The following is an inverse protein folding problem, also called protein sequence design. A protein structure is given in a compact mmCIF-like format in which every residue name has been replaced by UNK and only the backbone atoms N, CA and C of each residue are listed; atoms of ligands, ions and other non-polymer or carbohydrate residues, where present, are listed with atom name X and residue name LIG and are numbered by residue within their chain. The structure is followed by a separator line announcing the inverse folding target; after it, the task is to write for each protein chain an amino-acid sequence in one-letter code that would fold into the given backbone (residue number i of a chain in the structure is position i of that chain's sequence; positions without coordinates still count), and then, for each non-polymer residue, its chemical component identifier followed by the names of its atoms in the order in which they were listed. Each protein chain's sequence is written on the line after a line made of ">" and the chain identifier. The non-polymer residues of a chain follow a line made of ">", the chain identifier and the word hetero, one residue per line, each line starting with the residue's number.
data_IF_201975783014
#
_entry.id   IF_201975783014
#
_cell.length_a   1.000
_cell.length_b   1.000
_cell.length_c   1.000
_cell.angle_alpha   90.00
_cell.angle_beta   90.00
_cell.angle_gamma   90.00
#
_symmetry.space_group_name_H-M   'P 1'
#
loop_
_entity.id
_entity.type
_entity.pdbx_description
1 polymer ?
#
# COMPACT_ATOMS: atom_id res chain seq x y z
N UNK A 1 -15.32 -4.05 23.99
CA UNK A 1 -14.71 -4.58 23.26
C UNK A 1 -13.54 -4.11 22.15
N UNK A 2 -12.58 -4.69 22.32
CA UNK A 2 -11.64 -3.52 21.74
C UNK A 2 -11.64 -3.61 20.21
N UNK A 3 -12.07 -2.79 19.39
CA UNK A 3 -12.24 -2.99 18.37
C UNK A 3 -10.99 -2.32 17.02
N UNK A 4 -9.78 -2.17 17.95
CA UNK A 4 -8.58 -1.68 17.72
C UNK A 4 -7.69 -1.96 16.92
N UNK A 5 -7.66 -3.23 16.54
CA UNK A 5 -6.36 -3.89 15.62
C UNK A 5 -7.43 -5.32 15.27
N UNK A 6 -7.39 -5.65 13.99
CA UNK A 6 -7.36 -6.55 13.44
C UNK A 6 -5.73 -7.40 12.64
N UNK A 7 -6.46 -8.78 12.60
CA UNK A 7 -4.60 -9.29 12.04
C UNK A 7 -4.84 -9.41 10.91
N UNK A 8 -6.12 -9.50 9.82
CA UNK A 8 -6.04 -9.32 8.32
C UNK A 8 -7.51 -8.83 8.05
N UNK A 9 -8.13 -8.49 6.84
CA UNK A 9 -8.97 -7.77 6.18
C UNK A 9 -10.27 -8.99 6.66
N UNK A 10 -10.01 -10.66 6.05
CA UNK A 10 -11.22 -11.40 6.34
C UNK A 10 -11.62 -11.14 7.96
N UNK A 11 -10.98 -11.03 8.56
CA UNK A 11 -12.05 -11.41 10.26
C UNK A 11 -12.39 -9.64 10.37
N UNK A 12 -11.91 -8.81 10.22
CA UNK A 12 -12.58 -7.71 10.15
C UNK A 12 -14.08 -7.67 9.46
N UNK A 13 -14.00 -8.07 8.24
CA UNK A 13 -15.19 -7.80 7.38
C UNK A 13 -15.96 -9.25 8.13
N UNK A 14 -15.82 -10.15 8.50
CA UNK A 14 -16.40 -11.32 9.38
C UNK A 14 -16.94 -10.88 10.69
N UNK A 15 -16.79 -9.64 11.58
CA UNK A 15 -16.82 -8.96 12.63
C UNK A 15 -18.05 -8.03 12.06
N UNK A 16 -17.66 -7.28 11.42
CA UNK A 16 -18.79 -6.44 10.64
C UNK A 16 -19.82 -7.46 10.92
N UNK A 17 -19.77 -8.16 9.42
CA UNK A 17 -20.88 -9.00 9.20
C UNK A 17 -22.04 -9.68 10.34
N UNK A 18 -21.32 -10.07 11.17
CA UNK A 18 -21.43 -10.89 12.57
C UNK A 18 -22.13 -9.98 13.64
N UNK A 19 -22.44 -8.60 13.57
CA UNK A 19 -22.67 -7.65 14.12
C UNK A 19 -21.67 -6.90 15.06
N UNK A 20 -20.75 -7.24 15.46
CA UNK A 20 -19.41 -7.29 16.70
C UNK A 20 -18.93 -6.08 16.13
N UNK A 21 -19.38 -5.15 15.30
CA UNK A 21 -19.34 -3.70 15.57
C UNK A 21 -20.07 -3.14 14.32
N UNK A 22 -20.11 -1.82 14.41
CA UNK A 22 -20.44 -1.07 13.04
C UNK A 22 -19.50 -0.88 11.91
N UNK A 23 -19.64 -0.18 10.96
CA UNK A 23 -18.74 0.31 9.87
C UNK A 23 -18.29 1.73 10.68
N UNK A 24 -19.44 2.44 11.07
CA UNK A 24 -18.97 3.70 11.95
C UNK A 24 -18.22 3.45 12.69
N UNK A 25 -18.33 2.75 13.55
CA UNK A 25 -17.71 2.75 14.93
C UNK A 25 -16.02 2.21 14.78
N UNK A 26 -16.13 0.92 13.49
CA UNK A 26 -14.85 0.89 12.83
C UNK A 26 -13.81 2.14 12.03
N UNK A 27 -14.62 2.86 12.02
CA UNK A 27 -14.01 4.23 10.82
C UNK A 27 -13.61 4.92 11.95
N UNK A 28 -14.58 5.36 12.62
CA UNK A 28 -13.83 5.85 13.75
C UNK A 28 -12.52 5.86 14.88
N UNK A 29 -12.79 4.72 15.23
CA UNK A 29 -11.50 4.05 15.87
C UNK A 29 -10.10 4.44 14.84
N UNK A 30 -10.24 4.09 13.46
CA UNK A 30 -9.29 4.51 12.76
C UNK A 30 -9.18 6.08 12.33
N UNK A 31 -10.02 6.32 12.32
CA UNK A 31 -9.88 8.23 11.94
C UNK A 31 -9.55 8.67 13.24
N UNK A 32 -9.51 8.74 14.24
CA UNK A 32 -8.58 8.98 16.32
C UNK A 32 -7.39 8.16 15.97
N UNK A 33 -7.07 7.44 15.58
CA UNK A 33 -5.48 7.13 14.96
C UNK A 33 -5.01 8.21 13.83
N UNK A 34 -5.19 8.23 12.68
CA UNK A 34 -5.27 8.53 11.78
C UNK A 34 -4.91 10.25 12.15
N UNK A 35 -5.71 10.98 13.14
CA UNK A 35 -5.83 12.49 13.76
C UNK A 35 -4.78 12.94 14.69
N UNK A 36 -4.53 11.40 15.30
CA UNK A 36 -3.30 11.52 16.35
C UNK A 36 -2.03 11.48 15.89
N UNK A 37 -1.71 11.53 14.46
CA UNK A 37 -0.20 11.07 13.92
C UNK A 37 0.65 11.78 14.32
N UNK A 38 1.97 11.50 14.73
CA UNK A 38 2.48 12.71 15.10
C UNK A 38 3.87 11.76 13.60
N UNK A 39 3.89 11.28 13.59
CA UNK A 39 4.97 10.35 12.47
C UNK A 39 4.66 11.20 11.14
N UNK A 40 3.76 12.16 11.24
CA UNK A 40 3.42 12.93 9.59
C UNK A 40 3.04 12.27 8.63
N UNK A 41 2.83 10.80 9.11
CA UNK A 41 1.96 10.05 7.36
C UNK A 41 1.12 10.56 7.15
N UNK A 42 0.00 11.11 7.43
CA UNK A 42 -0.92 12.05 6.89
C UNK A 42 -0.93 13.08 6.64
N UNK A 43 -1.58 13.70 5.20
CA UNK A 43 -1.23 14.98 5.01
C UNK A 43 -2.89 15.51 5.25
N UNK A 44 -3.60 14.70 5.21
CA UNK A 44 -5.15 15.42 5.39
C UNK A 44 -5.78 14.06 5.89
N UNK A 45 -6.62 14.26 6.51
CA UNK A 45 -8.17 13.05 6.81
C UNK A 45 -9.31 13.40 6.48
N UNK A 46 -9.86 12.31 5.93
CA UNK A 46 -11.06 12.57 5.14
C UNK A 46 -12.44 11.95 6.17
N UNK A 47 -12.41 12.87 6.83
CA UNK A 47 -13.50 12.35 8.38
C UNK A 47 -14.47 12.25 8.14
N UNK A 48 -15.22 13.46 7.27
CA UNK A 48 -16.90 13.22 6.52
C UNK A 48 -17.37 12.62 5.53
N UNK A 49 -15.99 12.68 4.44
CA UNK A 49 -16.77 11.47 3.35
C UNK A 49 -16.11 10.24 4.17
N UNK A 50 -15.51 9.74 5.33
CA UNK A 50 -15.21 8.25 5.73
C UNK A 50 -16.22 7.88 6.20
N UNK A 51 -16.74 9.04 7.31
CA UNK A 51 -17.92 8.55 8.02
C UNK A 51 -19.50 8.60 7.28
N UNK A 52 -19.47 9.55 6.47
CA UNK A 52 -20.63 9.07 5.07
C UNK A 52 -20.61 7.64 4.69
N UNK A 53 -19.23 7.03 4.29
CA UNK A 53 -18.89 6.26 3.27
C UNK A 53 -19.67 5.13 4.51
N UNK A 54 -19.01 5.12 5.80
CA UNK A 54 -19.04 3.97 6.87
C UNK A 54 -20.92 4.16 7.20
N UNK A 55 -21.96 5.15 6.95
CA UNK A 55 -23.03 5.23 7.40
C UNK A 55 -23.63 4.70 6.72
N UNK A 56 -23.61 4.78 5.22
CA UNK A 56 -23.57 4.08 3.83
C UNK A 56 -23.46 2.91 3.96
N UNK A 57 -22.76 2.39 4.12
CA UNK A 57 -22.09 0.57 4.84
C UNK A 57 -23.27 -0.14 5.76
N UNK A 58 -23.19 0.86 6.51
CA UNK A 58 -24.13 0.06 7.51
C UNK A 58 -25.53 0.11 7.56
N UNK A 59 -26.12 0.91 6.96
CA UNK A 59 -27.70 1.20 5.90
C UNK A 59 -27.63 0.09 4.64
N UNK A 60 -26.66 -0.40 4.36
CA UNK A 60 -26.64 -1.17 3.38
C UNK A 60 -26.74 -2.48 4.28
N UNK A 61 -25.96 -3.28 4.40
CA UNK A 61 -25.92 -4.13 5.67
C UNK A 61 -27.26 -4.75 6.49
N UNK A 62 -27.79 -3.15 6.95
CA UNK A 62 -29.10 -3.38 7.79
C UNK A 62 -30.12 -3.43 6.83
N UNK A 63 -29.94 -3.22 5.46
CA UNK A 63 -31.38 -3.55 4.67
C UNK A 63 -31.09 -4.70 3.96
N UNK A 64 -30.09 -5.81 4.36
CA UNK A 64 -29.64 -7.12 4.00
C UNK A 64 -29.00 -7.06 2.69
N UNK A 65 -28.93 -5.85 1.56
CA UNK A 65 -27.99 -6.07 0.73
C UNK A 65 -26.79 -6.64 0.70
N UNK A 66 -26.92 -6.78 -0.57
CA UNK A 66 -25.58 -7.46 -0.50
C UNK A 66 -24.10 -6.79 -0.46
N UNK A 67 -23.15 -6.59 0.22
CA UNK A 67 -22.03 -6.25 0.81
C UNK A 67 -20.35 -6.46 -0.10
N UNK A 68 -19.38 -5.65 -0.76
CA UNK A 68 -18.21 -5.85 -1.43
C UNK A 68 -17.96 -6.70 -0.48
N UNK A 69 -16.54 -6.93 -1.34
CA UNK A 69 -15.49 -7.97 -0.50
C UNK A 69 -14.31 -7.26 0.37
N UNK A 70 -14.99 -6.10 0.25
CA UNK A 70 -13.50 -5.31 1.51
C UNK A 70 -14.57 -3.98 2.43
N UNK A 71 -16.04 -4.17 2.29
CA UNK A 71 -16.66 -4.13 3.51
C UNK A 71 -16.29 -3.92 5.07
N UNK A 72 -15.80 -2.71 5.09
CA UNK A 72 -15.53 -2.21 6.62
C UNK A 72 -13.52 -2.40 6.46
N UNK A 73 -13.14 -2.63 5.41
CA UNK A 73 -11.78 -2.07 4.86
C UNK A 73 -11.14 -0.28 4.71
N UNK A 74 -10.34 -0.13 5.99
CA UNK A 74 -9.85 1.29 5.98
C UNK A 74 -8.58 1.54 5.16
N UNK A 75 -8.73 2.62 4.14
CA UNK A 75 -7.80 2.77 2.98
C UNK A 75 -7.14 4.03 3.35
N UNK A 76 -6.23 4.07 3.42
CA UNK A 76 -5.15 5.62 3.14
C UNK A 76 -4.65 5.41 1.86
N UNK A 77 -4.83 6.62 0.98
CA UNK A 77 -3.69 6.83 -0.57
C UNK A 77 -2.81 7.68 -0.55
N UNK A 78 -1.72 7.29 -0.87
CA UNK A 78 -0.87 8.23 -1.30
C UNK A 78 -1.17 9.50 -1.95
N UNK A 79 -0.75 10.59 -1.46
CA UNK A 79 -1.21 11.80 -2.40
C UNK A 79 -0.56 12.07 -3.63
N UNK A 80 -0.40 10.83 -4.64
CA UNK A 80 -0.13 11.54 -5.87
C UNK A 80 -1.18 10.11 -6.78
N UNK A 81 -2.69 9.70 -5.67
CA UNK A 81 -3.56 9.07 -6.13
C UNK A 81 -4.98 10.25 -6.35
N UNK A 82 -5.99 10.16 -6.99
CA UNK A 82 -6.92 11.04 -7.65
C UNK A 82 -8.03 10.38 -6.71
N UNK A 83 -8.72 10.99 -5.77
CA UNK A 83 -9.86 10.65 -4.98
C UNK A 83 -10.74 11.89 -5.70
N UNK A 84 -11.57 11.72 -6.16
CA UNK A 84 -12.78 12.81 -6.61
C UNK A 84 -13.24 13.76 -5.31
N UNK A 85 -13.52 15.04 -5.59
CA UNK A 85 -13.91 16.09 -4.61
C UNK A 85 -12.55 16.06 -3.09
N UNK A 86 -11.96 15.34 -3.43
CA UNK A 86 -10.49 15.76 -2.15
C UNK A 86 -9.32 15.96 -3.02
N UNK A 87 -8.62 16.60 -2.16
CA UNK A 87 -7.06 17.51 -2.44
C UNK A 87 -6.24 16.36 -2.85
N UNK A 88 -5.53 16.39 -3.97
CA UNK A 88 -3.91 15.95 -4.46
C UNK A 88 -3.26 16.52 -4.76
N UNK A 89 -1.81 16.27 -3.86
CA UNK A 89 -0.45 17.09 -4.35
C UNK A 89 0.22 16.81 -4.68
N UNK A 90 0.05 15.54 -4.73
CA UNK A 90 2.16 14.51 -4.73
C UNK A 90 3.36 15.48 -3.85
N UNK A 91 2.43 15.68 -2.64
CA UNK A 91 3.16 16.02 -1.51
C UNK A 91 3.83 17.66 -1.93
N UNK A 92 3.67 18.31 -2.86
CA UNK A 92 4.51 19.26 -3.70
C UNK A 92 3.28 20.56 -3.42
N UNK A 93 3.72 21.71 -3.31
CA UNK A 93 3.51 22.50 -3.37
C UNK A 93 2.95 23.87 -4.43
N UNK A 94 3.20 23.26 -5.33
CA UNK A 94 2.96 23.09 -6.80
C UNK A 94 1.54 22.88 -7.16
N UNK A 95 1.09 21.98 -6.57
CA UNK A 95 -0.52 21.48 -6.56
C UNK A 95 -1.27 22.00 -5.04
N UNK A 96 -0.69 22.70 -4.23
CA UNK A 96 -1.78 23.30 -3.17
C UNK A 96 -2.90 23.68 -3.35
N UNK A 97 -4.10 23.16 -3.30
CA UNK A 97 -5.77 23.67 -3.14
C UNK A 97 -6.16 22.78 -4.34
N UNK A 98 -5.34 22.02 -5.63
CA UNK A 98 -6.18 21.00 -5.98
C UNK A 98 -6.65 20.11 -5.86
N UNK A 99 -8.11 19.90 -6.05
CA UNK A 99 -9.02 19.07 -6.56
C UNK A 99 -9.38 18.25 -7.12
N UNK A 100 -9.40 16.38 -7.42
CA UNK A 100 -9.39 15.81 -8.12
C UNK A 100 -10.52 16.03 -8.54
N UNK A 101 -11.36 16.04 -9.96
CA UNK A 101 -12.33 15.93 -10.44
C UNK A 101 -12.83 14.19 -10.80
N UNK A 102 -12.01 13.51 -10.58
CA UNK A 102 -11.96 11.71 -10.96
C UNK A 102 -11.43 11.26 -9.71
N UNK A 103 -12.15 9.92 -9.87
CA UNK A 103 -11.32 9.00 -9.27
C UNK A 103 -10.35 8.70 -9.82
N UNK A 104 -9.21 7.85 -9.49
CA UNK A 104 -8.12 7.22 -10.10
C UNK A 104 -9.14 5.09 -9.94
N UNK A 105 -8.81 4.86 -11.31
CA UNK A 105 -9.77 3.54 -11.16
C UNK A 105 -8.90 2.62 -9.99
N UNK A 106 -7.98 2.24 -10.01
CA UNK A 106 -7.36 1.47 -9.06
C UNK A 106 -8.38 2.07 -7.78
N UNK A 107 -8.57 2.99 -7.10
CA UNK A 107 -9.12 3.41 -6.05
C UNK A 107 -10.65 3.28 -5.85
N UNK A 108 -11.03 3.66 -7.63
CA UNK A 108 -12.85 3.22 -7.66
C UNK A 108 -13.32 1.96 -7.37
N UNK A 109 -12.21 0.88 -7.66
CA UNK A 109 -12.83 -0.51 -7.97
C UNK A 109 -12.62 -0.81 -5.96
N UNK A 110 -11.83 -0.60 -5.43
CA UNK A 110 -12.13 -0.88 -3.92
C UNK A 110 -13.43 -0.31 -3.21
N UNK A 111 -13.52 0.86 -3.69
CA UNK A 111 -14.76 1.85 -3.24
C UNK A 111 -16.08 1.15 -3.45
N UNK A 112 -15.83 0.20 -4.92
CA UNK A 112 -17.21 -0.76 -5.20
C UNK A 112 -17.46 -1.74 -4.54
N UNK A 113 -16.12 -2.18 -3.76
CA UNK A 113 -16.07 -3.45 -3.14
C UNK A 113 -16.72 -2.58 -1.66
N UNK A 114 -16.72 -1.65 -1.33
CA UNK A 114 -17.06 -0.95 0.11
C UNK A 114 -16.12 -1.04 1.12
N UNK A 115 -14.73 -0.50 0.30
CA UNK A 115 -13.48 0.03 1.15
C UNK A 115 -14.08 1.89 1.73
N UNK A 116 -13.69 2.17 2.26
CA UNK A 116 -13.57 3.19 3.08
C UNK A 116 -12.30 3.62 3.33
N UNK A 117 -12.55 4.99 2.43
CA UNK A 117 -10.85 6.13 2.54
C UNK A 117 -11.37 7.02 3.40
N UNK A 118 -9.82 6.63 3.97
CA UNK A 118 -9.97 8.10 5.20
C UNK A 118 -8.94 8.89 5.23
N UNK A 119 -8.09 9.46 4.03
CA UNK A 119 -7.07 10.11 3.89
C UNK A 119 -6.08 9.93 2.76
N UNK A 120 -5.54 11.33 3.13
CA UNK A 120 -3.92 11.37 1.88
C UNK A 120 -2.77 11.21 2.46
N UNK A 121 -1.92 10.29 2.06
CA UNK A 121 -0.86 10.25 2.69
C UNK A 121 0.54 10.89 2.12
N UNK A 122 1.88 11.21 2.98
CA UNK A 122 2.28 12.35 2.52
C UNK A 122 3.49 10.92 1.65
N UNK A 123 4.26 11.44 0.85
CA UNK A 123 5.19 10.68 0.36
C UNK A 123 6.28 11.85 -0.39
N UNK A 124 7.27 11.14 -1.00
CA UNK A 124 8.43 12.29 -1.22
C UNK A 124 7.72 12.74 -2.71
N UNK A 125 7.93 13.92 -2.90
CA UNK A 125 7.55 15.36 -4.03
C UNK A 125 7.35 14.46 -5.22
N UNK A 126 6.00 14.41 -5.69
CA UNK A 126 5.54 13.84 -7.02
C UNK A 126 6.57 12.42 -7.20
N UNK A 127 6.70 11.81 -6.09
CA UNK A 127 7.25 10.78 -5.63
C UNK A 127 8.32 10.42 -6.89
N UNK A 128 9.62 11.23 -6.27
CA UNK A 128 10.79 11.61 -6.63
C UNK A 128 11.57 11.46 -5.56
N UNK A 129 11.68 10.21 -4.84
CA UNK A 129 12.88 10.27 -3.85
C UNK A 129 12.34 8.48 -3.16
N UNK A 130 13.31 8.30 -1.87
CA UNK A 130 13.60 7.21 -1.56
C UNK A 130 13.39 6.88 -0.10
N UNK A 131 13.01 7.85 0.71
CA UNK A 131 13.57 8.25 2.03
C UNK A 131 12.58 9.07 2.61
N UNK A 132 11.24 9.62 1.91
CA UNK A 132 10.36 10.61 2.10
C UNK A 132 10.57 11.94 3.30
N UNK A 133 12.03 12.39 2.43
CA UNK A 133 12.70 13.16 3.51
C UNK A 133 12.00 14.72 2.02
N UNK A 134 11.65 14.31 1.36
CA UNK A 134 11.50 15.30 0.11
C UNK A 134 10.42 16.01 0.05
N UNK A 135 9.33 15.57 1.20
CA UNK A 135 8.20 16.05 0.69
C UNK A 135 8.34 17.61 0.81
N UNK A 136 7.15 18.46 0.95
CA UNK A 136 7.46 19.96 0.82
C UNK A 136 6.47 19.86 2.09
N UNK A 137 5.76 18.89 3.18
CA UNK A 137 5.22 19.16 4.08
C UNK A 137 5.98 18.38 5.50
N UNK A 138 7.50 18.20 4.67
CA UNK A 138 8.05 17.72 6.04
C UNK A 138 8.44 15.99 5.86
N UNK A 139 9.46 15.67 6.57
CA UNK A 139 9.46 14.15 6.23
C UNK A 139 8.65 13.28 7.01
N UNK A 140 8.30 12.10 6.77
CA UNK A 140 7.82 11.11 7.33
C UNK A 140 8.86 10.31 8.39
N UNK A 141 8.03 10.01 9.46
CA UNK A 141 9.10 9.25 10.75
C UNK A 141 8.74 8.02 10.39
N UNK A 142 10.03 6.69 10.83
CA UNK A 142 9.21 5.37 10.78
C UNK A 142 8.85 4.79 11.96
N UNK A 143 7.40 4.41 11.93
CA UNK A 143 6.74 3.86 12.80
C UNK A 143 7.24 2.98 14.26
N UNK A 144 8.45 2.41 14.02
CA UNK A 144 9.28 1.88 14.45
C UNK A 144 9.97 2.45 15.51
N UNK A 145 11.25 3.39 14.71
CA UNK A 145 11.91 4.26 15.43
C UNK A 145 12.02 5.66 14.68
N UNK A 146 11.70 6.54 15.42
CA UNK A 146 11.09 8.06 14.70
C UNK A 146 12.57 8.62 14.48
N UNK A 147 13.59 8.12 14.98
CA UNK A 147 14.79 8.62 14.32
C UNK A 147 15.76 8.12 13.21
N UNK A 148 14.85 7.04 12.94
CA UNK A 148 15.01 6.47 11.05
C UNK A 148 13.84 7.07 10.04
N UNK A 149 14.20 6.72 8.99
CA UNK A 149 13.18 7.45 7.52
C UNK A 149 12.53 5.59 7.23
N UNK A 150 11.23 5.99 6.97
CA UNK A 150 10.38 4.91 6.48
C UNK A 150 10.94 4.13 5.43
N UNK A 151 11.35 4.70 3.40
CA UNK A 151 11.87 4.63 3.01
C UNK A 151 10.93 5.67 2.42
N UNK A 152 10.83 5.55 1.18
CA UNK A 152 10.33 5.96 0.17
C UNK A 152 9.97 5.53 -1.39
N UNK A 153 9.18 6.10 -2.37
CA UNK A 153 8.77 7.59 -1.85
C UNK A 153 7.71 6.92 -1.18
N UNK A 154 6.72 6.05 -0.99
CA UNK A 154 5.38 6.19 -0.15
C UNK A 154 6.00 5.46 1.19
N UNK A 155 6.44 6.52 1.80
CA UNK A 155 6.85 6.23 3.66
C UNK A 155 5.52 6.77 4.37
N UNK A 156 5.15 7.62 4.10
CA UNK A 156 3.42 7.84 4.23
C UNK A 156 2.26 6.31 4.44
N UNK A 157 2.60 6.08 3.28
CA UNK A 157 1.65 4.95 2.84
C UNK A 157 2.03 3.69 3.72
N UNK A 158 3.70 3.18 3.97
CA UNK A 158 4.06 2.48 4.68
C UNK A 158 4.24 2.58 6.18
N UNK A 159 4.36 4.12 6.46
CA UNK A 159 3.91 4.54 7.97
C UNK A 159 2.85 4.19 8.80
N UNK A 160 1.92 4.26 8.09
CA UNK A 160 0.04 4.23 7.70
C UNK A 160 -0.18 2.82 8.56
N UNK A 161 0.14 2.00 7.95
CA UNK A 161 -0.30 0.69 8.12
C UNK A 161 0.78 0.08 8.87
N UNK A 162 2.41 0.09 9.26
CA UNK A 162 2.84 -0.15 10.26
C UNK A 162 2.83 0.37 11.96
N UNK A 163 2.14 1.88 11.83
CA UNK A 163 1.67 2.04 13.03
C UNK A 163 0.09 1.99 13.62
N UNK A 164 -0.52 0.95 12.09
CA UNK A 164 -2.20 0.71 13.08
C UNK A 164 -2.89 1.93 12.96
N UNK A 165 -2.68 2.75 11.79
CA UNK A 165 -3.68 3.99 11.63
C UNK A 165 -4.30 3.55 9.89
N UNK A 166 -4.09 2.94 9.41
CA UNK A 166 -4.99 2.39 8.46
C UNK A 166 -4.56 0.84 8.58
N UNK A 167 -5.71 -0.04 8.12
CA UNK A 167 -5.64 -1.23 7.81
C UNK A 167 -4.96 -1.67 6.40
N UNK A 168 -4.86 -1.29 5.34
CA UNK A 168 -4.34 -0.95 3.88
C UNK A 168 -4.70 0.19 3.71
N UNK A 169 -3.38 0.60 2.71
CA UNK A 169 -2.55 1.64 2.06
C UNK A 169 -2.12 1.41 0.56
N UNK A 170 -2.86 2.59 -0.39
CA UNK A 170 -2.45 2.36 -1.25
C UNK A 170 -0.87 3.28 -1.68
N UNK A 171 -0.13 2.98 -2.44
CA UNK A 171 1.76 3.37 -3.22
C UNK A 171 1.62 3.26 -4.41
N UNK A 172 2.62 4.30 -4.65
CA UNK A 172 2.59 4.17 -6.49
C UNK A 172 4.87 3.34 -6.06
N UNK A 173 5.06 2.60 -7.57
CA UNK A 173 6.46 2.13 -6.88
C UNK A 173 6.63 2.32 -8.29
N UNK A 174 8.03 3.03 -8.97
CA UNK A 174 8.35 3.00 -10.21
C UNK A 174 10.06 2.73 -10.20
N UNK A 175 10.74 3.09 -9.17
CA UNK A 175 11.60 2.06 -8.85
C UNK A 175 11.96 1.16 -7.73
N UNK A 176 11.31 0.65 -6.68
CA UNK A 176 11.39 0.98 -5.16
C UNK A 176 10.36 1.35 -4.46
N UNK A 177 9.63 2.33 -4.87
CA UNK A 177 8.58 3.45 -4.10
C UNK A 177 7.42 2.11 -3.32
N UNK A 178 6.93 1.38 -3.28
CA UNK A 178 6.67 0.32 -2.83
C UNK A 178 7.31 -0.82 -1.77
N UNK A 179 8.04 -1.62 -2.17
CA UNK A 179 8.65 -2.35 -2.05
C UNK A 179 10.08 -2.15 -1.11
N UNK A 180 10.57 -0.85 -1.17
CA UNK A 180 11.87 -0.40 0.18
C UNK A 180 11.06 0.22 1.21
N UNK A 181 9.60 1.05 1.18
CA UNK A 181 9.67 1.29 2.59
C UNK A 181 8.64 0.02 2.84
N UNK A 182 8.19 -0.66 2.57
CA UNK A 182 7.81 -2.23 3.15
C UNK A 182 9.18 -2.50 4.24
N UNK A 183 9.66 -2.60 3.34
CA UNK A 183 10.75 -3.49 3.70
C UNK A 183 11.28 -2.67 4.93
N UNK A 184 11.58 -1.48 5.38
CA UNK A 184 11.87 -0.69 6.21
C UNK A 184 10.88 -0.48 7.25
N UNK A 185 9.65 -0.32 6.83
CA UNK A 185 8.41 -0.47 7.71
C UNK A 185 8.02 -1.76 8.59
N UNK A 186 8.60 -2.83 8.18
CA UNK A 186 8.29 -4.32 8.39
C UNK A 186 7.32 -4.82 8.17
N UNK A 187 6.59 -4.21 6.78
CA UNK A 187 5.29 -4.81 6.58
C UNK A 187 5.20 -5.75 4.94
N UNK A 188 4.11 -5.90 4.48
CA UNK A 188 4.44 -6.62 2.81
C UNK A 188 4.20 -5.36 2.07
N UNK A 189 4.70 -4.81 0.75
CA UNK A 189 4.31 -4.14 -0.01
C UNK A 189 4.51 -4.60 -1.34
N UNK A 190 3.93 -4.72 -2.49
CA UNK A 190 3.43 -5.23 -3.50
C UNK A 190 3.34 -4.60 -4.55
N UNK A 191 4.52 -4.68 -5.60
CA UNK A 191 4.37 -3.55 -6.68
C UNK A 191 3.76 -4.61 -8.27
N UNK A 192 2.96 -4.59 -8.55
CA UNK A 192 2.06 -5.47 -9.73
C UNK A 192 3.49 -5.25 -10.77
N UNK A 193 2.82 -6.38 -11.87
CA UNK A 193 3.45 -6.21 -13.06
C UNK A 193 2.92 -5.32 -13.69
N UNK A 194 3.74 -4.58 -14.61
CA UNK A 194 3.63 -3.62 -15.56
C UNK A 194 2.28 -3.80 -16.40
N UNK A 195 1.00 -2.72 -16.35
CA UNK A 195 0.00 -3.09 -17.33
C UNK A 195 -1.00 -4.24 -16.76
N UNK A 196 -0.72 -4.12 -15.35
CA UNK A 196 -1.78 -5.33 -14.15
C UNK A 196 -2.84 -4.40 -13.54
N UNK A 197 -2.66 -3.65 -13.27
CA UNK A 197 -3.22 -1.79 -12.29
C UNK A 197 -3.12 -1.19 -13.51
N UNK A 198 -4.40 -0.40 -13.45
CA UNK A 198 -4.93 1.10 -14.54
C UNK A 198 -3.87 2.03 -13.56
N UNK A 199 -3.10 3.00 -14.43
CA UNK A 199 -2.08 4.15 -14.01
C UNK A 199 -3.44 5.17 -13.85
N UNK A 200 -4.60 5.26 -14.44
CA UNK A 200 -5.56 6.01 -14.52
C UNK A 200 -5.88 6.93 -13.67
N UNK A 201 -5.51 8.52 -13.47
CA UNK A 201 -5.24 8.97 -11.97
C UNK A 201 -4.26 9.17 -10.72
N UNK A 202 -3.45 8.17 -11.47
CA UNK A 202 -1.78 8.59 -10.65
C UNK A 202 -0.87 9.67 -11.34
N UNK A 203 -0.62 10.87 -10.35
CA UNK A 203 0.30 11.64 -11.33
C UNK A 203 1.46 11.26 -10.87
N UNK A 204 1.91 10.96 -12.25
CA UNK A 204 3.54 10.37 -12.88
C UNK A 204 4.80 10.54 -12.32
N UNK A 205 5.27 9.67 -11.82
CA UNK A 205 6.40 10.06 -11.75
C UNK A 205 7.56 9.78 -13.28
N UNK A 206 7.69 8.40 -13.67
CA UNK A 206 7.95 8.02 -14.67
C UNK A 206 6.82 6.74 -15.40
N UNK A 207 6.30 7.51 -16.38
CA UNK A 207 4.79 6.63 -16.78
C UNK A 207 5.19 5.11 -17.26
N UNK A 208 6.49 4.84 -18.11
CA UNK A 208 7.07 3.69 -18.44
C UNK A 208 7.61 2.37 -17.36
N UNK A 209 7.12 2.79 -16.03
CA UNK A 209 7.90 2.06 -14.72
C UNK A 209 6.80 1.84 -13.82
N UNK A 210 5.69 3.31 -13.47
CA UNK A 210 5.32 3.56 -12.59
C UNK A 210 3.83 2.26 -12.25
N UNK A 211 3.76 1.32 -11.00
CA UNK A 211 2.49 1.12 -10.82
C UNK A 211 1.95 1.32 -9.72
N UNK A 212 0.27 1.28 -9.39
CA UNK A 212 -0.14 1.04 -8.30
C UNK A 212 -0.06 0.52 -7.35
N UNK A 213 0.42 -0.27 -6.22
CA UNK A 213 -0.39 -1.14 -5.16
C UNK A 213 -0.11 -1.37 -3.62
N UNK A 214 -0.78 -2.16 -3.20
CA UNK A 214 -1.13 -2.47 -1.91
C UNK A 214 0.23 -2.46 -0.98
N UNK A 215 -0.26 -1.80 0.43
CA UNK A 215 0.58 -1.77 1.47
C UNK A 215 -0.51 -3.13 2.64
N UNK A 216 0.10 -3.94 3.68
CA UNK A 216 -0.48 -4.69 3.89
C UNK A 216 0.15 -4.91 5.23
N UNK A 217 -0.53 -5.54 6.35
CA UNK A 217 0.45 -6.74 7.38
C UNK A 217 0.89 -8.33 7.20
N UNK A 218 -0.44 -8.23 5.81
CA UNK A 218 0.22 -9.96 5.40
C UNK A 218 0.18 -9.89 3.89
N UNK A 219 0.26 -11.25 2.95
CA UNK A 219 0.10 -11.26 1.99
C UNK A 219 -0.93 -11.54 1.49
N UNK A 220 -2.05 -12.45 1.89
CA UNK A 220 -3.33 -12.69 1.79
C UNK A 220 -4.00 -11.25 1.38
N UNK A 221 -4.02 -10.32 2.14
CA UNK A 221 -4.81 -8.84 2.19
C UNK A 221 -4.15 -8.56 0.60
N UNK A 222 -3.05 -8.42 0.74
CA UNK A 222 -2.24 -7.52 -0.18
C UNK A 222 -2.60 -8.16 -1.72
N UNK A 223 -2.85 -9.70 -1.80
CA UNK A 223 -3.48 -9.98 -2.90
C UNK A 223 -5.06 -9.93 -3.24
N UNK A 224 -5.80 -9.99 -1.92
CA UNK A 224 -7.22 -9.54 -2.36
C UNK A 224 -7.30 -8.20 -2.48
N UNK A 225 -6.41 -7.29 -2.36
CA UNK A 225 -6.54 -5.93 -2.78
C UNK A 225 -5.79 -5.74 -4.22
N UNK A 226 -4.98 -6.18 -4.67
CA UNK A 226 -4.56 -6.31 -5.58
C UNK A 226 -5.57 -7.16 -7.22
N UNK A 227 -6.09 -8.17 -6.51
CA UNK A 227 -6.54 -9.12 -7.32
C UNK A 227 -8.23 -8.03 -7.63
N UNK A 228 -8.75 -7.24 -7.07
CA UNK A 228 -10.04 -6.24 -6.74
C UNK A 228 -9.26 -4.93 -7.74
N UNK A 229 -8.14 -4.25 -7.62
CA UNK A 229 -7.55 -3.43 -8.25
C UNK A 229 -7.27 -3.45 -10.00
N UNK A 230 -6.97 -4.71 -9.72
CA UNK A 230 -6.26 -5.76 -11.25
C UNK A 230 -7.47 -5.74 -12.23
N UNK A 231 -6.85 -5.37 -13.85
CA UNK A 231 -7.60 -5.69 -14.90
C UNK A 231 -7.76 -4.48 -15.95
N UNK A 232 -8.35 -5.01 -17.25
CA UNK A 232 -8.34 -4.01 -18.06
C UNK A 232 -9.22 -2.61 -17.92
N UNK A 233 -8.53 -1.24 -18.32
CA UNK A 233 -9.02 -0.07 -18.57
C UNK A 233 -9.14 0.42 -19.79
N UNK A 234 -9.84 1.32 -20.37
CA UNK A 234 -10.13 1.99 -21.32
C UNK A 234 -9.27 3.28 -21.21
N UNK A 235 -8.59 3.66 -19.84
CA UNK A 235 -8.55 5.12 -19.82
C UNK A 235 -7.00 4.58 -19.82
N UNK A 236 -6.67 3.17 -19.90
CA UNK A 236 -5.03 3.67 -19.88
C UNK A 236 -4.75 2.35 -20.96
N UNK A 237 -4.49 2.70 -22.02
CA UNK A 237 -4.22 1.94 -22.53
C UNK A 237 -2.87 0.95 -22.54
N UNK A 238 -2.44 1.00 -21.83
CA UNK A 238 -1.28 -0.10 -21.16
C UNK A 238 -1.21 -1.56 -20.60
N UNK A 239 -2.67 -0.90 -19.92
CA UNK A 239 -3.90 -2.66 -18.93
C UNK A 239 -3.91 -3.74 -20.13
N UNK A 240 -3.28 -5.08 -19.30
CA UNK A 240 -3.59 -6.12 -20.56
C UNK A 240 -5.27 -6.79 -20.37
N UNK A 241 -5.82 -7.49 -20.99
CA UNK A 241 -6.74 -8.19 -20.44
C UNK A 241 -6.07 -9.84 -20.48
N UNK A 242 -5.41 -9.65 -20.89
CA UNK A 242 -4.38 -11.16 -21.13
C UNK A 242 -4.49 -11.82 -19.51
N UNK A 243 -5.32 -12.81 -19.09
CA UNK A 243 -5.60 -13.10 -17.89
C UNK A 243 -4.21 -14.06 -17.97
N UNK A 244 -3.40 -13.66 -16.40
CA UNK A 244 -2.28 -14.55 -16.22
C UNK A 244 -2.73 -15.71 -15.71
N UNK A 245 -2.90 -16.87 -16.17
CA UNK A 245 -3.17 -18.31 -15.15
C UNK A 245 -2.10 -18.31 -14.18
N UNK A 246 -3.13 -17.89 -13.04
CA UNK A 246 -2.67 -17.90 -11.19
C UNK A 246 -2.63 -18.95 -11.35
N UNK A 247 -1.89 -20.27 -12.04
CA UNK A 247 -1.50 -21.59 -11.50
C UNK A 247 -0.48 -21.87 -12.08
N UNK A 248 0.66 -21.27 -11.04
CA UNK A 248 2.27 -21.73 -10.91
C UNK A 248 1.60 -22.99 -9.62
N UNK A 249 1.80 -24.26 -9.98
CA UNK A 249 1.71 -25.37 -9.01
C UNK A 249 2.68 -25.03 -8.00
N UNK A 250 1.97 -25.08 -6.73
CA UNK A 250 3.83 -24.88 -5.85
C UNK A 250 4.59 -26.10 -5.91
N UNK A 251 5.83 -25.80 -6.63
CA UNK A 251 7.07 -27.12 -6.23
C UNK A 251 7.67 -27.11 -5.10
N UNK A 252 8.12 -28.30 -4.97
CA UNK A 252 8.68 -28.93 -3.60
C UNK A 252 9.78 -28.11 -3.21
N UNK A 253 10.36 -27.33 -4.44
CA UNK A 253 11.75 -26.63 -4.74
C UNK A 253 11.87 -25.90 -5.66
N UNK A 254 12.49 -24.61 -5.07
CA UNK A 254 12.51 -23.45 -6.21
C UNK A 254 13.77 -23.29 -6.04
N UNK A 255 14.27 -22.22 -7.35
CA UNK A 255 15.83 -21.62 -7.38
C UNK A 255 15.60 -20.51 -6.95
N UNK A 256 16.43 -19.37 -6.37
CA UNK A 256 16.38 -18.49 -5.85
C UNK A 256 17.76 -18.05 -6.45
N UNK A 257 17.87 -16.88 -6.95
CA UNK A 257 19.04 -16.14 -7.33
C UNK A 257 18.96 -14.55 -6.54
N UNK A 258 20.54 -14.21 -6.51
CA UNK A 258 20.47 -13.24 -5.84
C UNK A 258 21.93 -12.58 -6.26
N UNK A 259 21.84 -11.13 -6.98
CA UNK A 259 22.92 -10.33 -6.99
C UNK A 259 23.84 -9.88 -6.20
N UNK A 260 25.16 -10.87 -6.40
CA UNK A 260 26.36 -10.51 -5.28
C UNK A 260 27.12 -9.58 -4.95
N UNK A 261 26.88 -8.44 -6.31
CA UNK A 261 27.67 -6.80 -5.80
C UNK A 261 26.56 -5.95 -4.75
N UNK A 262 25.57 -6.36 -4.73
CA UNK A 262 24.38 -6.00 -3.76
C UNK A 262 24.96 -6.74 -2.80
N UNK A 263 25.33 -7.97 -2.26
CA UNK A 263 25.84 -8.48 -0.85
C UNK A 263 27.19 -8.04 -0.77
N UNK A 264 27.84 -7.58 -1.37
CA UNK A 264 29.19 -6.75 -1.19
C UNK A 264 29.51 -5.56 -1.12
N UNK A 265 28.52 -4.72 -1.38
CA UNK A 265 27.98 -3.16 -1.76
C UNK A 265 28.99 -2.83 -0.14
N UNK A 266 29.52 -1.61 0.17
CA UNK A 266 29.83 -1.14 1.28
C UNK A 266 28.88 -0.41 2.22
N UNK A 267 27.85 -0.09 0.84
CA UNK A 267 26.49 0.70 1.99
C UNK A 267 25.66 -0.51 2.94
N UNK A 268 25.61 -1.45 2.07
CA UNK A 268 24.89 -2.81 3.26
C UNK A 268 25.15 -2.84 4.50
N UNK A 269 24.46 -2.34 5.33
CA UNK A 269 24.16 -2.39 6.70
C UNK A 269 24.74 -4.22 7.37
N UNK A 270 25.68 -4.06 7.81
CA UNK A 270 25.93 -5.82 8.60
C UNK A 270 24.70 -6.36 8.27
N UNK A 271 24.24 -5.54 9.51
CA UNK A 271 23.01 -6.20 10.39
C UNK A 271 22.06 -6.79 8.82
N UNK A 272 21.68 -6.38 8.39
CA UNK A 272 20.93 -6.90 7.12
C UNK A 272 21.39 -7.80 6.09
N UNK A 273 22.97 -7.61 6.09
CA UNK A 273 23.41 -8.76 4.88
C UNK A 273 23.50 -10.03 5.91
N UNK A 274 23.85 -9.95 7.32
CA UNK A 274 23.34 -11.02 8.22
C UNK A 274 22.32 -12.01 8.09
N UNK A 275 21.32 -10.76 8.48
CA UNK A 275 19.55 -11.12 7.98
C UNK A 275 19.11 -11.98 6.85
N UNK A 276 20.26 -11.38 5.53
CA UNK A 276 19.83 -12.10 4.48
C UNK A 276 20.89 -13.60 4.18
N UNK A 277 21.60 -13.61 4.35
CA UNK A 277 22.77 -14.80 4.48
C UNK A 277 22.22 -15.84 5.17
N UNK A 278 21.02 -15.57 6.89
CA UNK A 278 20.51 -16.36 7.42
C UNK A 278 18.88 -17.14 7.10
N UNK A 279 18.51 -16.18 5.92
CA UNK A 279 17.62 -16.60 5.07
C UNK A 279 18.02 -17.38 3.92
N UNK A 280 18.68 -16.87 3.35
CA UNK A 280 19.59 -18.20 2.43
C UNK A 280 20.14 -19.13 3.11
N UNK A 281 20.04 -19.31 4.10
CA UNK A 281 20.60 -20.93 4.71
C UNK A 281 19.14 -21.42 5.21
N UNK A 282 18.46 -20.42 5.38
CA UNK A 282 16.99 -21.46 6.05
C UNK A 282 16.56 -21.81 4.53
N UNK A 283 16.58 -21.18 3.59
CA UNK A 283 16.25 -21.86 2.22
C UNK A 283 17.00 -22.94 1.69
N UNK A 284 18.26 -22.83 1.29
CA UNK A 284 19.02 -24.27 1.52
C UNK A 284 18.75 -25.73 2.56
N UNK A 285 18.24 -24.86 3.57
CA UNK A 285 17.84 -26.36 4.11
C UNK A 285 16.62 -26.80 4.33
N UNK A 286 15.97 -25.90 3.89
CA UNK A 286 14.49 -25.94 3.03
C UNK A 286 14.77 -26.61 1.72
N UNK A 287 15.73 -27.40 1.27
CA UNK A 287 15.80 -28.22 -0.18
C UNK A 287 15.43 -27.30 -1.11
N UNK A 288 15.59 -25.92 -1.33
CA UNK A 288 15.79 -24.85 -2.27
C UNK A 288 17.18 -24.37 -3.09
N UNK A 289 17.28 -24.21 -3.98
CA UNK A 289 18.70 -23.83 -4.93
C UNK A 289 18.67 -22.31 -4.88
N UNK A 290 19.68 -22.00 -4.08
CA UNK A 290 20.26 -20.73 -4.35
C UNK A 290 21.53 -20.83 -5.49
N UNK A 291 21.47 -19.97 -5.82
CA UNK A 291 22.44 -19.11 -7.25
C UNK A 291 22.62 -17.71 -7.27
N UNK A 292 24.35 -17.09 -6.76
CA UNK A 292 24.84 -16.09 -7.04
C UNK A 292 24.75 -15.83 -8.49
N UNK A 293 24.29 -14.15 -8.73
CA UNK A 293 24.31 -14.09 -9.79
C UNK A 293 24.93 -12.47 -10.28
N UNK A 294 25.49 -12.23 -11.08
CA UNK A 294 26.35 -10.87 -11.57
C UNK A 294 25.41 -9.98 -12.12
N UNK A 295 25.12 -8.75 -11.96
CA UNK A 295 24.53 -7.84 -12.80
C UNK A 295 25.45 -6.39 -12.95
N UNK A 296 26.38 -6.49 -13.73
CA UNK A 296 27.62 -5.48 -14.20
C UNK A 296 27.17 -4.30 -14.42
N UNK A 297 25.54 -3.93 -14.35
CA UNK A 297 25.13 -2.50 -14.79
C UNK A 297 24.53 -2.02 -13.36
N UNK A 298 24.95 -2.54 -11.91
CA UNK A 298 24.47 -2.25 -10.93
C UNK A 298 25.22 -0.46 -10.05
N UNK A 299 26.60 -0.63 -10.63
CA UNK A 299 27.18 1.01 -10.24
C UNK A 299 26.61 2.01 -11.48
#
# INVERSE_FOLDING_TARGET
>A
MDTTSFTNLSDSRKGLLEGRFTALELCESYLVKAEADDLNAFLEVFRDSATNAANTLDLKIKAGSGVGKLAGTIIGLKDNLCYKDHKVGASSKILEGFESLFTATAVQRLIDEDAIIIGRLNCDEFAMGSSNENSAYGPVKNAHNQALVPGGSSGGSATAVAADMCMITLGSDTGGSIRQPASFSGIVGMKPTYGRVSRHGLIAFASSFDQIGPFANNIDDCELIYGIMGGNDEMDSTTSSKQIKASVEASESYTFAYYKEVMDSPGLHPEVRDAFNQKLDELRSAGHKIVPTSFPYLD
#
